data_IF_692828308190
#
_entry.id   IF_692828308190
#
_cell.length_a   1.000
_cell.length_b   1.000
_cell.length_c   1.000
_cell.angle_alpha   90.00
_cell.angle_beta   90.00
_cell.angle_gamma   90.00
#
_symmetry.space_group_name_H-M   'P 1'
#
loop_
_entity.id
_entity.type
_entity.pdbx_description
1 polymer ?
#
# COMPACT_ATOMS: atom_id res chain seq x y z
N UNK A 1 -44.04 -39.32 -35.51
CA UNK A 1 -43.73 -39.09 -34.20
C UNK A 1 -43.32 -39.68 -33.30
N UNK A 2 -42.27 -39.59 -32.05
CA UNK A 2 -41.85 -38.12 -31.70
C UNK A 2 -40.09 -38.09 -32.64
N UNK A 3 -39.46 -37.25 -33.22
CA UNK A 3 -38.62 -36.12 -32.27
C UNK A 3 -37.19 -36.51 -31.98
N UNK A 4 -36.59 -36.74 -33.15
CA UNK A 4 -34.79 -36.66 -32.76
C UNK A 4 -34.47 -34.56 -32.72
N UNK A 5 -34.47 -34.84 -31.63
CA UNK A 5 -34.02 -33.24 -30.79
C UNK A 5 -32.76 -33.01 -31.54
N UNK A 6 -32.23 -31.53 -32.04
CA UNK A 6 -31.05 -31.78 -32.78
C UNK A 6 -30.05 -30.85 -31.63
N UNK A 7 -29.17 -31.98 -30.93
CA UNK A 7 -28.16 -31.74 -29.59
C UNK A 7 -26.77 -31.24 -30.48
N UNK A 8 -26.78 -30.44 -31.97
CA UNK A 8 -26.16 -30.29 -32.23
C UNK A 8 -25.62 -28.30 -32.12
N UNK A 9 -26.36 -27.94 -31.64
CA UNK A 9 -25.95 -26.51 -31.66
C UNK A 9 -25.40 -25.96 -30.35
N UNK A 10 -25.53 -26.70 -29.56
CA UNK A 10 -25.13 -26.20 -28.14
C UNK A 10 -24.01 -26.21 -27.80
N UNK A 11 -22.98 -26.86 -28.72
CA UNK A 11 -21.51 -26.69 -28.50
C UNK A 11 -20.68 -25.67 -29.18
N UNK A 12 -21.22 -24.81 -30.26
CA UNK A 12 -20.43 -23.84 -30.29
C UNK A 12 -20.40 -22.38 -29.51
N UNK A 13 -21.86 -22.29 -29.14
CA UNK A 13 -22.19 -20.96 -28.12
C UNK A 13 -21.84 -21.05 -26.55
N UNK A 14 -21.72 -22.05 -26.57
CA UNK A 14 -21.35 -22.63 -24.79
C UNK A 14 -19.66 -22.77 -24.89
N UNK A 15 -18.86 -22.91 -26.11
CA UNK A 15 -17.66 -23.30 -26.24
C UNK A 15 -17.51 -21.25 -26.20
N UNK A 16 -17.89 -20.73 -26.96
CA UNK A 16 -17.76 -19.23 -27.43
C UNK A 16 -17.63 -18.66 -25.54
N UNK A 17 -18.70 -18.79 -24.75
CA UNK A 17 -19.38 -18.44 -23.60
C UNK A 17 -17.55 -18.67 -22.87
N UNK A 18 -17.53 -19.90 -22.20
CA UNK A 18 -16.50 -20.80 -21.82
C UNK A 18 -14.79 -20.34 -22.17
N UNK A 19 -15.07 -20.01 -23.63
CA UNK A 19 -13.69 -19.16 -24.19
C UNK A 19 -13.61 -17.48 -23.23
N UNK A 20 -14.76 -16.86 -23.56
CA UNK A 20 -14.98 -15.55 -23.27
C UNK A 20 -14.31 -15.83 -21.41
N UNK A 21 -15.37 -16.43 -20.83
CA UNK A 21 -14.93 -16.42 -18.97
C UNK A 21 -13.41 -16.93 -19.01
N UNK A 22 -12.82 -17.64 -19.95
CA UNK A 22 -11.60 -18.37 -19.70
C UNK A 22 -10.72 -17.07 -19.98
N UNK A 23 -10.78 -15.94 -20.94
CA UNK A 23 -10.41 -15.09 -21.51
C UNK A 23 -10.58 -14.07 -20.60
N UNK A 24 -11.69 -13.36 -19.58
CA UNK A 24 -11.71 -12.24 -18.43
C UNK A 24 -10.90 -13.03 -17.40
N UNK A 25 -11.01 -14.20 -17.30
CA UNK A 25 -10.24 -14.54 -16.09
C UNK A 25 -8.92 -14.51 -16.31
N UNK A 26 -8.22 -15.07 -17.39
CA UNK A 26 -7.22 -15.22 -17.71
C UNK A 26 -6.27 -12.83 -17.60
N UNK A 27 -7.41 -12.26 -18.15
CA UNK A 27 -7.26 -10.95 -18.28
C UNK A 27 -6.92 -10.25 -16.35
N UNK A 28 -8.02 -10.92 -15.85
CA UNK A 28 -7.83 -10.46 -14.23
C UNK A 28 -6.14 -11.08 -13.87
N UNK A 29 -5.86 -11.84 -13.80
CA UNK A 29 -4.94 -12.70 -13.53
C UNK A 29 -3.77 -11.41 -13.64
N UNK A 30 -3.92 -11.60 -15.09
CA UNK A 30 -2.29 -10.30 -15.61
C UNK A 30 -2.48 -9.36 -14.97
N UNK A 31 -3.53 -8.46 -14.92
CA UNK A 31 -3.30 -7.32 -14.47
C UNK A 31 -3.10 -7.19 -12.82
N UNK A 32 -3.70 -8.50 -11.79
CA UNK A 32 -3.11 -8.41 -10.61
C UNK A 32 -1.65 -8.77 -10.74
N UNK A 33 -0.96 -9.38 -11.56
CA UNK A 33 0.05 -10.05 -11.96
C UNK A 33 1.14 -8.48 -11.94
N UNK A 34 0.33 -7.76 -13.02
CA UNK A 34 1.66 -6.71 -13.53
C UNK A 34 1.18 -5.77 -12.30
N UNK A 35 -0.03 -5.43 -11.53
CA UNK A 35 0.28 -4.38 -10.79
C UNK A 35 0.66 -4.91 -9.15
N UNK A 36 1.38 -6.23 -8.83
CA UNK A 36 2.07 -6.35 -7.94
C UNK A 36 3.78 -6.44 -8.42
N UNK A 37 3.69 -6.57 -9.48
CA UNK A 37 5.58 -6.57 -10.33
C UNK A 37 5.49 -5.11 -10.47
N UNK A 38 4.41 -4.01 -10.39
CA UNK A 38 4.94 -2.43 -10.61
C UNK A 38 5.11 -2.28 -9.25
N UNK A 39 4.28 -2.39 -8.09
CA UNK A 39 4.77 -2.63 -6.68
C UNK A 39 6.04 -3.04 -6.39
N UNK A 40 6.35 -4.28 -6.93
CA UNK A 40 7.86 -4.63 -6.31
C UNK A 40 8.80 -3.74 -6.95
N UNK A 41 8.50 -3.11 -7.98
CA UNK A 41 10.01 -2.30 -8.71
C UNK A 41 9.87 -1.54 -8.27
N UNK A 42 8.85 -0.66 -7.23
CA UNK A 42 8.84 0.79 -6.53
C UNK A 42 9.79 0.42 -5.55
N UNK A 43 9.48 -0.59 -4.89
CA UNK A 43 10.07 -0.90 -3.84
C UNK A 43 11.29 -1.41 -3.96
N UNK A 44 11.73 -2.33 -4.31
CA UNK A 44 12.96 -2.20 -5.26
C UNK A 44 13.99 -1.35 -5.98
N UNK A 45 13.38 0.01 -6.10
CA UNK A 45 13.57 1.04 -6.63
C UNK A 45 14.46 2.03 -4.99
N UNK A 46 13.65 2.35 -4.43
CA UNK A 46 14.06 2.81 -3.50
C UNK A 46 15.13 1.81 -2.32
N UNK A 47 14.89 0.54 -2.33
CA UNK A 47 15.94 -0.65 -1.47
C UNK A 47 16.90 -0.38 -2.25
N UNK A 48 17.37 -0.02 -2.86
CA UNK A 48 18.36 -0.43 -4.22
C UNK A 48 19.41 1.03 -4.01
N UNK A 49 18.93 1.89 -3.48
CA UNK A 49 19.60 3.55 -3.97
C UNK A 49 20.91 3.56 -3.37
N UNK A 50 21.72 4.50 -3.76
CA UNK A 50 22.56 4.17 -3.16
C UNK A 50 23.11 4.74 -1.83
N UNK A 51 21.94 5.46 -1.83
CA UNK A 51 21.71 6.25 -0.21
C UNK A 51 20.76 6.30 0.99
N UNK A 52 20.26 4.53 0.32
CA UNK A 52 19.20 3.78 1.18
C UNK A 52 19.48 3.69 3.03
N UNK A 53 18.37 4.33 3.38
CA UNK A 53 18.51 4.06 5.43
C UNK A 53 17.60 3.67 5.74
N UNK A 54 17.80 2.58 6.57
CA UNK A 54 16.73 2.28 6.99
C UNK A 54 16.70 2.65 9.10
N UNK A 55 15.57 2.72 9.44
CA UNK A 55 14.82 3.20 10.60
C UNK A 55 13.50 2.69 11.22
N UNK A 56 13.46 2.39 12.14
CA UNK A 56 12.37 1.53 12.96
C UNK A 56 12.05 1.74 14.17
N UNK A 57 10.63 1.91 14.60
CA UNK A 57 10.27 2.22 16.37
C UNK A 57 9.45 1.00 16.39
N UNK A 58 9.41 0.50 17.64
CA UNK A 58 8.41 -0.96 18.16
C UNK A 58 8.69 -0.27 19.46
N UNK A 59 6.89 -0.93 19.98
CA UNK A 59 6.90 -0.80 21.57
C UNK A 59 7.18 -2.15 21.95
N UNK A 60 6.87 -2.14 23.53
CA UNK A 60 7.24 -3.73 24.43
C UNK A 60 6.42 -5.26 23.67
N UNK A 61 5.38 -4.40 23.03
CA UNK A 61 4.21 -5.69 22.71
C UNK A 61 4.66 -6.00 20.57
N UNK A 62 6.02 -5.59 20.46
CA UNK A 62 6.18 -5.67 19.15
C UNK A 62 5.57 -5.14 17.90
N UNK A 63 4.70 -4.05 18.27
CA UNK A 63 4.09 -3.48 17.17
C UNK A 63 4.93 -2.23 16.91
N UNK A 64 4.84 -2.09 15.49
CA UNK A 64 6.08 -0.95 15.57
C UNK A 64 5.74 -0.52 13.74
N UNK A 65 6.47 0.55 13.36
CA UNK A 65 6.74 0.96 12.31
C UNK A 65 7.79 0.68 11.75
N UNK A 66 8.34 0.50 10.66
CA UNK A 66 9.76 0.37 9.42
C UNK A 66 9.30 1.12 8.21
N UNK A 67 11.01 2.32 8.30
CA UNK A 67 10.86 2.54 7.44
C UNK A 67 12.16 2.55 6.89
N UNK A 68 12.41 2.33 5.18
CA UNK A 68 13.88 2.19 4.49
C UNK A 68 13.23 3.67 3.20
N UNK A 69 14.57 4.58 3.28
CA UNK A 69 14.65 5.48 2.82
C UNK A 69 15.27 6.03 1.62
N UNK A 70 15.42 6.67 0.80
CA UNK A 70 16.34 7.54 0.20
C UNK A 70 15.63 8.83 -0.08
N UNK A 71 16.79 9.68 0.42
CA UNK A 71 16.81 11.19 0.34
C UNK A 71 16.97 11.97 -0.81
N UNK A 72 17.80 11.32 -1.15
CA UNK A 72 18.10 11.92 -2.63
C UNK A 72 17.31 11.67 -3.51
N UNK A 73 16.47 10.77 -3.75
CA UNK A 73 14.68 10.58 -4.12
C UNK A 73 14.08 10.54 -3.73
N UNK A 74 14.00 11.33 -2.39
CA UNK A 74 12.91 11.64 -1.78
C UNK A 74 11.71 10.81 -1.56
N UNK A 75 12.12 9.11 -1.55
CA UNK A 75 11.17 8.58 -1.49
C UNK A 75 11.27 7.49 -0.31
N UNK A 76 10.65 6.52 0.31
CA UNK A 76 10.77 5.63 1.19
C UNK A 76 9.64 4.71 1.14
N UNK A 77 9.99 3.57 1.45
CA UNK A 77 8.94 2.08 1.91
C UNK A 77 8.72 1.98 3.41
N UNK A 78 7.30 2.13 3.95
CA UNK A 78 7.10 2.02 5.39
C UNK A 78 6.23 0.90 5.12
N UNK A 79 6.31 0.40 6.23
CA UNK A 79 5.85 -0.83 6.94
C UNK A 79 5.49 -0.44 7.87
N UNK A 80 3.93 -0.93 8.55
CA UNK A 80 3.43 -1.24 10.08
C UNK A 80 3.16 -2.66 10.40
N UNK A 81 3.41 -3.02 11.56
CA UNK A 81 3.83 -4.20 11.91
C UNK A 81 2.85 -4.85 13.41
N UNK A 82 2.39 -5.37 13.53
CA UNK A 82 1.49 -5.71 14.66
C UNK A 82 0.60 -4.96 14.91
N UNK A 83 -0.14 -4.09 14.37
CA UNK A 83 -0.95 -3.49 14.79
C UNK A 83 -1.81 -4.07 14.13
N UNK A 84 -2.51 -4.75 13.17
CA UNK A 84 -3.94 -5.29 12.97
C UNK A 84 -4.75 -4.59 11.69
N UNK A 85 -5.83 -5.26 11.26
CA UNK A 85 -7.10 -3.97 11.35
C UNK A 85 -7.59 -3.43 12.10
N UNK A 86 -8.41 -2.30 12.00
CA UNK A 86 -8.85 -1.61 12.96
C UNK A 86 -9.93 -2.21 13.19
N UNK A 87 -11.02 -1.88 14.33
CA UNK A 87 -12.75 -2.23 14.19
C UNK A 87 -13.05 -1.42 13.21
N UNK A 88 -14.23 -1.81 13.29
CA UNK A 88 -15.69 -0.91 11.90
C UNK A 88 -15.12 -1.04 10.83
N UNK A 89 -15.42 0.35 9.85
CA UNK A 89 -15.17 0.90 8.74
C UNK A 89 -13.78 1.96 9.42
N UNK A 90 -13.01 1.70 9.96
CA UNK A 90 -11.14 2.46 10.00
C UNK A 90 -10.47 1.86 9.70
N UNK A 91 -9.18 2.58 9.24
CA UNK A 91 -7.73 2.34 8.30
C UNK A 91 -7.18 3.19 8.98
N UNK A 92 -6.08 2.60 8.67
CA UNK A 92 -4.55 3.09 9.48
C UNK A 92 -4.47 4.02 7.99
N UNK A 93 -3.69 5.56 8.76
CA UNK A 93 -3.36 6.37 7.55
C UNK A 93 -2.19 7.16 7.89
N UNK A 94 -1.23 6.92 6.99
CA UNK A 94 0.28 7.44 7.25
C UNK A 94 0.35 8.76 7.04
N UNK A 95 0.95 9.62 8.01
CA UNK A 95 1.09 11.24 7.72
C UNK A 95 2.60 11.36 7.65
N UNK A 96 2.61 12.62 6.94
CA UNK A 96 4.07 13.42 6.82
C UNK A 96 3.90 14.66 7.75
N UNK A 97 4.68 14.59 8.92
CA UNK A 97 4.88 15.57 9.65
C UNK A 97 5.55 16.56 9.30
N UNK A 98 5.98 18.05 9.50
CA UNK A 98 6.60 19.40 9.40
C UNK A 98 6.08 20.16 10.53
N UNK A 99 7.69 20.79 11.01
CA UNK A 99 7.11 21.78 11.81
C UNK A 99 6.76 22.72 11.04
N UNK A 100 5.11 23.39 12.18
CA UNK A 100 4.55 24.61 11.60
C UNK A 100 3.58 24.14 10.30
N UNK A 101 3.78 22.79 9.99
CA UNK A 101 2.28 22.41 8.99
C UNK A 101 1.60 21.74 9.42
N UNK A 102 0.35 21.45 8.44
CA UNK A 102 -0.58 20.73 8.59
C UNK A 102 -0.04 19.11 8.11
N UNK A 103 -0.60 18.08 8.96
CA UNK A 103 0.12 16.52 8.67
C UNK A 103 -0.13 16.12 6.94
N UNK A 104 0.48 16.13 6.43
CA UNK A 104 0.17 15.34 4.81
C UNK A 104 -0.05 14.24 4.31
N UNK A 105 -0.97 13.21 4.00
CA UNK A 105 -1.99 12.22 4.32
C UNK A 105 -0.66 11.55 3.05
N UNK A 106 -0.13 10.95 3.22
CA UNK A 106 1.10 9.90 2.35
C UNK A 106 0.57 8.42 1.94
N UNK A 107 -0.81 8.32 2.75
CA UNK A 107 -1.61 7.02 2.08
C UNK A 107 -2.65 6.46 3.18
N UNK A 108 -3.31 5.21 2.81
CA UNK A 108 -3.89 3.93 3.75
C UNK A 108 -2.53 2.97 3.47
N UNK A 109 -3.11 2.29 4.62
CA UNK A 109 -1.86 1.13 4.99
C UNK A 109 -2.76 -0.11 5.62
N UNK A 110 -2.58 -1.00 4.94
CA UNK A 110 -3.39 -2.07 4.40
C UNK A 110 -2.82 -3.47 5.22
N UNK A 111 -3.12 -3.98 6.86
CA UNK A 111 -2.27 -4.72 7.34
C UNK A 111 -0.41 -4.69 7.21
N UNK A 112 0.04 -5.30 6.94
CA UNK A 112 1.56 -5.15 6.84
C UNK A 112 1.97 -5.06 5.74
N UNK A 113 1.07 -4.74 4.72
CA UNK A 113 1.39 -4.52 3.28
C UNK A 113 2.59 -3.36 3.22
N UNK A 114 3.66 -3.32 2.57
CA UNK A 114 4.52 -1.88 2.02
C UNK A 114 3.65 -1.03 1.56
N UNK A 115 4.07 0.21 2.11
CA UNK A 115 3.48 1.11 1.10
C UNK A 115 4.83 2.26 0.71
N UNK A 116 4.44 2.36 -0.32
CA UNK A 116 5.84 3.92 -0.74
C UNK A 116 5.24 4.66 -0.52
N UNK A 117 5.62 5.57 -0.57
CA UNK A 117 5.66 6.84 -0.42
C UNK A 117 6.53 7.67 -1.31
N UNK A 118 6.32 8.80 -1.61
CA UNK A 118 6.72 10.19 -2.32
C UNK A 118 6.72 11.54 -2.01
N UNK A 119 7.50 12.12 -2.96
CA UNK A 119 7.41 13.77 -2.35
C UNK A 119 7.85 13.94 -0.80
N UNK A 120 8.85 13.36 -0.31
CA UNK A 120 9.53 13.46 0.93
C UNK A 120 10.98 14.55 0.06
N UNK A 121 10.97 15.39 1.22
CA UNK A 121 12.00 16.41 0.71
C UNK A 121 13.37 16.68 2.47
N UNK A 122 14.08 17.20 2.39
CA UNK A 122 14.95 17.66 3.78
C UNK A 122 13.91 18.39 5.04
N UNK A 123 12.18 18.98 4.52
CA UNK A 123 11.78 19.56 5.52
C UNK A 123 11.05 18.49 6.66
N UNK A 124 11.39 16.82 5.38
CA UNK A 124 10.13 16.06 6.84
C UNK A 124 10.79 15.60 7.59
N UNK A 125 10.45 15.73 8.66
CA UNK A 125 10.53 15.53 9.73
C UNK A 125 10.18 14.49 10.67
N UNK A 126 9.08 13.48 10.24
CA UNK A 126 8.56 12.52 11.25
C UNK A 126 7.34 11.75 9.96
N UNK A 127 7.34 10.80 10.03
CA UNK A 127 5.73 9.92 10.15
C UNK A 127 5.28 9.80 11.11
N UNK A 128 3.97 10.03 11.19
CA UNK A 128 2.72 9.08 11.80
C UNK A 128 1.88 8.59 11.48
N UNK A 129 1.40 7.43 12.35
CA UNK A 129 0.25 6.77 11.58
C UNK A 129 -0.91 7.14 12.79
N UNK A 130 -1.84 7.28 12.12
CA UNK A 130 -3.75 7.22 13.21
C UNK A 130 -4.66 6.17 12.33
N UNK A 131 -5.65 6.32 13.44
CA UNK A 131 -7.01 4.89 13.15
C UNK A 131 -7.98 6.40 12.47
N UNK A 132 -8.44 6.28 11.07
CA UNK A 132 -8.92 6.97 10.47
C UNK A 132 -10.26 6.39 10.01
N UNK A 133 -11.54 7.04 9.95
CA UNK A 133 -12.75 6.63 9.62
C UNK A 133 -12.39 5.89 8.01
N UNK A 134 -13.26 4.99 7.66
CA UNK A 134 -13.27 4.56 6.06
C UNK A 134 -12.80 5.55 4.97
N UNK A 135 -11.63 5.30 4.77
CA UNK A 135 -11.65 5.96 2.69
C UNK A 135 -10.30 6.83 3.65
N UNK A 136 -10.19 7.24 4.82
CA UNK A 136 -9.36 8.01 5.34
C UNK A 136 -9.59 9.29 5.51
N UNK A 137 -9.05 10.63 5.93
CA UNK A 137 -9.38 11.53 6.41
C UNK A 137 -8.31 12.80 5.68
N UNK A 138 -8.54 13.53 5.42
CA UNK A 138 -7.99 14.83 4.78
C UNK A 138 -7.26 15.60 6.20
N UNK A 139 -7.38 15.46 7.53
CA UNK A 139 -6.65 15.93 8.07
C UNK A 139 -6.54 14.39 9.37
N UNK A 140 -5.73 14.40 9.96
CA UNK A 140 -5.98 13.40 11.23
C UNK A 140 -7.06 13.57 11.87
N UNK A 141 -7.99 12.86 12.15
CA UNK A 141 -8.80 12.77 13.76
C UNK A 141 -8.92 12.22 14.82
N UNK A 142 -7.77 11.54 14.70
CA UNK A 142 -6.93 10.79 15.99
C UNK A 142 -5.64 11.00 16.30
N UNK A 143 -5.66 10.53 17.43
CA UNK A 143 -3.83 10.62 17.85
C UNK A 143 -3.13 9.90 17.54
N UNK A 144 -1.45 10.06 17.16
CA UNK A 144 -0.89 9.20 16.57
C UNK A 144 -1.03 7.99 17.47
N UNK A 145 -1.09 6.71 16.97
CA UNK A 145 -0.65 5.70 17.74
C UNK A 145 0.83 4.55 17.69
N UNK A 146 1.67 5.20 16.45
CA UNK A 146 3.04 5.56 15.77
C UNK A 146 3.56 6.58 15.35
N UNK A 147 4.74 6.72 15.98
CA UNK A 147 5.30 8.47 14.97
C UNK A 147 6.81 7.95 15.35
N UNK A 148 7.68 8.10 13.89
CA UNK A 148 8.95 7.73 13.75
C UNK A 148 9.44 9.09 13.24
N UNK A 149 10.89 9.67 14.19
CA UNK A 149 11.29 10.45 13.02
C UNK A 149 12.60 10.28 11.97
N UNK A 150 12.70 10.90 11.21
CA UNK A 150 13.56 10.72 10.23
C UNK A 150 14.90 11.20 9.94
N UNK A 151 15.23 11.58 10.97
CA UNK A 151 16.24 12.29 11.30
C UNK A 151 17.65 11.18 10.44
N UNK A 152 17.85 9.59 10.88
CA UNK A 152 18.41 8.76 10.61
C UNK A 152 18.63 8.44 9.52
N UNK A 153 18.03 8.77 8.52
CA UNK A 153 17.52 8.52 7.44
C UNK A 153 17.76 9.44 6.19
N UNK A 154 18.32 10.66 6.92
CA UNK A 154 18.79 11.82 6.19
C UNK A 154 17.82 12.99 5.59
N UNK A 155 16.70 12.89 7.01
CA UNK A 155 15.33 14.15 6.35
C UNK A 155 15.64 14.67 7.74
N UNK A 156 15.00 15.68 7.52
CA UNK A 156 14.91 16.98 9.17
C UNK A 156 16.12 17.58 9.30
N UNK A 157 16.91 18.10 8.31
CA UNK A 157 18.11 19.42 8.41
C UNK A 157 17.44 20.72 7.98
#
# INVERSE_FOLDING_TARGET
>A
RPLLVPFATVTAAAALVVASLFAVQADRTRDELDGARDRAREIAHVLAAPDARATSRADERGRGIGVVASAAEGRAVITLSGYGEPPGDRVHQLWLVRPGAVPRSLGLLDGDTPLTASGLDRSSTSLAVTVEPGGGSVRPTSSPVVQLTLESVGFGE
#
